data_IF_791512884090
#
_entry.id   IF_791512884090
#
_cell.length_a   1.000
_cell.length_b   1.000
_cell.length_c   1.000
_cell.angle_alpha   90.00
_cell.angle_beta   90.00
_cell.angle_gamma   90.00
#
_symmetry.space_group_name_H-M   'P 1'
#
loop_
_entity.id
_entity.type
_entity.pdbx_description
1 polymer ?
#
# COMPACT_ATOMS: atom_id res chain seq x y z
N UNK A 1 -22.06 20.45 18.92
CA UNK A 1 -22.22 19.09 18.70
C UNK A 1 -23.25 18.64 17.41
N UNK A 2 -22.85 18.09 16.68
CA UNK A 2 -23.49 17.72 15.25
C UNK A 2 -23.21 16.52 15.16
N UNK A 3 -24.17 15.79 14.87
CA UNK A 3 -23.78 13.92 14.19
C UNK A 3 -24.42 13.88 12.72
N UNK A 4 -23.24 12.84 12.09
CA UNK A 4 -24.48 12.53 10.98
C UNK A 4 -23.39 11.15 10.95
N UNK A 5 -24.45 10.48 9.87
CA UNK A 5 -25.08 9.41 9.70
C UNK A 5 -24.19 8.25 9.44
N UNK A 6 -24.40 6.67 9.57
CA UNK A 6 -24.03 5.39 8.92
C UNK A 6 -24.25 5.99 7.97
N UNK A 7 -23.35 5.18 7.09
CA UNK A 7 -23.38 4.61 5.67
C UNK A 7 -22.75 3.32 5.77
N UNK A 8 -23.08 2.17 6.40
CA UNK A 8 -22.83 0.72 6.07
C UNK A 8 -22.88 0.31 4.72
N UNK A 9 -21.56 -0.12 4.39
CA UNK A 9 -21.53 -1.76 3.42
C UNK A 9 -21.25 -2.99 3.69
N UNK A 10 -22.08 -3.80 4.33
CA UNK A 10 -20.90 -5.03 4.54
C UNK A 10 -20.50 -5.50 3.66
N UNK A 11 -19.73 -6.09 4.24
CA UNK A 11 -18.94 -7.37 3.60
C UNK A 11 -18.00 -7.99 4.64
N UNK A 12 -19.10 -8.47 5.47
CA UNK A 12 -18.65 -9.66 6.77
C UNK A 12 -17.90 -10.54 5.58
N UNK A 13 -16.98 -11.50 6.18
CA UNK A 13 -16.39 -12.99 5.03
C UNK A 13 -15.12 -12.92 5.08
N UNK A 14 -14.43 -12.30 5.19
CA UNK A 14 -12.71 -12.75 5.03
C UNK A 14 -11.75 -11.97 6.28
N UNK A 15 -10.89 -12.87 6.93
CA UNK A 15 -10.16 -12.16 7.68
C UNK A 15 -8.72 -12.30 6.23
N UNK A 16 -8.97 -11.32 5.66
CA UNK A 16 -7.93 -11.21 4.70
C UNK A 16 -6.70 -11.45 5.16
N UNK A 17 -6.06 -12.14 4.76
CA UNK A 17 -4.38 -11.85 5.66
C UNK A 17 -3.63 -10.48 5.26
N UNK A 18 -4.23 -9.93 3.83
CA UNK A 18 -3.40 -8.95 3.28
C UNK A 18 -4.68 -7.77 3.56
N UNK A 19 -4.22 -6.72 3.80
CA UNK A 19 -5.07 -5.30 4.11
C UNK A 19 -4.23 -4.50 3.23
N UNK A 20 -5.95 -4.17 2.28
CA UNK A 20 -4.88 -2.94 1.07
C UNK A 20 -6.40 -1.76 0.68
N UNK A 21 -5.96 -0.63 0.36
CA UNK A 21 -4.12 0.18 0.65
C UNK A 21 -4.22 0.20 1.89
N UNK A 22 -2.75 0.36 2.62
CA UNK A 22 -2.79 0.29 3.89
C UNK A 22 -3.25 2.04 4.08
N UNK A 23 -1.86 2.81 3.26
CA UNK A 23 -2.17 4.00 3.19
C UNK A 23 -3.00 4.85 2.78
N UNK A 24 -3.83 5.73 3.16
CA UNK A 24 -5.22 6.59 2.51
C UNK A 24 -4.87 7.43 2.56
N UNK A 25 -4.27 8.06 1.31
CA UNK A 25 -3.57 9.16 1.06
C UNK A 25 -5.01 10.35 1.06
N UNK A 26 -5.01 11.42 1.10
CA UNK A 26 -6.04 12.34 0.95
C UNK A 26 -5.72 13.98 0.87
N UNK A 27 -5.68 14.98 0.13
CA UNK A 27 -5.43 16.48 0.04
C UNK A 27 -5.61 16.91 1.60
N UNK A 28 -5.32 17.85 1.36
CA UNK A 28 -6.33 18.63 3.05
C UNK A 28 -7.51 18.75 2.73
N UNK A 29 -8.33 19.05 1.89
CA UNK A 29 -9.36 19.02 2.01
C UNK A 29 -10.12 17.71 2.10
N UNK A 30 -9.55 16.49 2.48
CA UNK A 30 -10.34 15.28 2.57
C UNK A 30 -10.50 14.24 1.21
N UNK A 31 -10.26 14.91 0.30
CA UNK A 31 -10.26 14.38 -1.41
C UNK A 31 -9.66 13.17 -1.40
N UNK A 32 -10.10 12.00 -1.51
CA UNK A 32 -8.70 11.19 -1.96
C UNK A 32 -7.83 11.84 -3.27
N UNK A 33 -6.74 11.34 -2.67
CA UNK A 33 -5.54 11.02 -3.43
C UNK A 33 -6.56 9.42 -3.91
N UNK A 34 -6.72 9.58 -4.95
CA UNK A 34 -7.19 8.44 -5.88
C UNK A 34 -6.36 7.60 -7.19
N UNK A 35 -5.99 7.95 -8.65
CA UNK A 35 -5.38 7.28 -9.20
C UNK A 35 -4.26 8.21 -9.19
N UNK A 36 -4.05 9.10 -8.66
CA UNK A 36 -2.76 10.02 -8.16
C UNK A 36 -1.92 9.32 -7.90
N UNK A 37 -2.68 8.42 -6.57
CA UNK A 37 -1.29 8.08 -5.53
C UNK A 37 -0.36 7.35 -6.02
N UNK A 38 0.97 7.93 -6.15
CA UNK A 38 1.74 6.81 -7.06
C UNK A 38 2.16 5.29 -5.86
N UNK A 39 2.03 5.91 -4.55
CA UNK A 39 1.86 4.89 -2.79
C UNK A 39 0.85 4.27 -3.13
N UNK A 40 1.18 2.39 -4.10
CA UNK A 40 0.51 1.68 -3.44
C UNK A 40 1.08 0.77 -1.83
N UNK A 41 -0.26 0.39 -1.68
CA UNK A 41 0.58 -0.32 -0.24
C UNK A 41 -0.49 -1.82 0.47
N UNK A 42 0.39 -2.50 1.19
CA UNK A 42 -0.37 -3.54 1.40
C UNK A 42 -0.32 -3.94 3.21
N UNK A 43 -0.65 -4.79 3.84
CA UNK A 43 0.16 -5.36 5.01
C UNK A 43 -0.44 -6.79 5.23
N UNK A 44 0.38 -7.51 5.36
CA UNK A 44 0.02 -8.79 6.00
C UNK A 44 -0.08 -8.92 7.87
N UNK A 45 -0.79 -8.62 8.27
CA UNK A 45 -1.59 -8.88 9.52
C UNK A 45 -1.05 -9.79 10.44
N UNK A 46 -0.83 -11.11 10.03
CA UNK A 46 -0.38 -11.97 10.46
C UNK A 46 0.89 -11.95 10.83
N UNK A 47 2.00 -11.66 9.56
CA UNK A 47 3.34 -11.66 9.93
C UNK A 47 3.61 -10.18 9.82
N UNK A 48 2.53 -9.48 10.53
CA UNK A 48 3.33 -8.27 10.36
C UNK A 48 4.35 -7.26 9.70
N UNK A 49 3.44 -7.27 8.52
CA UNK A 49 4.81 -6.71 7.83
C UNK A 49 3.88 -5.59 6.70
N UNK A 50 4.75 -5.16 5.84
CA UNK A 50 4.05 -3.61 5.13
C UNK A 50 4.70 -3.85 4.05
N UNK A 51 3.81 -3.82 2.99
CA UNK A 51 4.47 -3.14 1.68
C UNK A 51 4.33 -2.18 1.25
N UNK A 52 5.33 -1.36 0.92
CA UNK A 52 5.02 0.58 -0.12
C UNK A 52 5.78 -0.02 -1.32
N UNK A 53 4.73 0.51 -2.41
CA UNK A 53 5.03 0.45 -3.74
C UNK A 53 4.88 2.05 -4.43
N UNK A 54 5.85 2.66 -4.61
CA UNK A 54 6.31 3.86 -4.76
C UNK A 54 6.62 4.32 -6.12
N UNK A 55 5.64 4.71 -6.92
CA UNK A 55 5.96 4.72 -8.65
C UNK A 55 6.58 5.99 -9.08
N UNK A 56 7.80 6.14 -9.65
CA UNK A 56 7.95 7.45 -9.74
C UNK A 56 8.06 7.49 -11.71
N UNK A 57 7.57 8.98 -11.99
CA UNK A 57 7.47 8.78 -13.03
C UNK A 57 8.67 9.26 -14.05
N UNK A 58 9.87 9.51 -13.18
CA UNK A 58 11.10 9.92 -14.21
C UNK A 58 12.65 9.42 -13.36
N UNK A 59 12.37 8.23 -12.78
CA UNK A 59 13.33 7.19 -12.45
C UNK A 59 13.41 6.26 -13.00
N UNK A 60 14.98 5.58 -13.72
CA UNK A 60 14.88 3.84 -14.06
C UNK A 60 15.25 3.31 -12.70
N UNK A 61 15.54 3.71 -11.37
CA UNK A 61 16.53 3.07 -10.48
C UNK A 61 15.70 1.90 -9.71
N UNK A 62 15.49 1.06 -9.85
CA UNK A 62 14.69 0.08 -8.95
C UNK A 62 15.51 0.05 -7.80
N UNK A 63 14.67 0.18 -6.77
CA UNK A 63 15.59 0.46 -5.33
C UNK A 63 14.05 -0.74 -4.57
N UNK A 64 15.36 -1.62 -3.48
CA UNK A 64 14.12 -1.92 -2.49
C UNK A 64 14.91 -2.35 -1.04
N UNK A 65 14.32 -1.71 -0.11
CA UNK A 65 14.75 -2.24 1.26
C UNK A 65 14.04 -2.06 2.22
N UNK A 66 14.47 -2.94 3.05
CA UNK A 66 13.64 -3.13 4.77
C UNK A 66 14.12 -2.92 5.32
N UNK A 67 13.13 -2.54 6.35
CA UNK A 67 13.37 -1.98 7.53
C UNK A 67 12.45 -2.44 9.17
N UNK A 68 13.11 -2.63 9.95
CA UNK A 68 12.04 -2.73 11.09
C UNK A 68 11.22 -1.52 11.38
N UNK A 69 10.14 -1.19 12.50
CA UNK A 69 9.16 -0.69 12.93
C UNK A 69 8.79 -1.06 14.09
N UNK A 70 8.18 0.01 14.38
CA UNK A 70 7.56 0.01 15.80
C UNK A 70 6.10 -1.25 15.85
N UNK A 71 6.28 -1.49 14.38
CA UNK A 71 4.78 -2.77 13.81
C UNK A 71 4.85 -3.34 13.60
N UNK A 72 6.49 -4.04 12.98
CA UNK A 72 6.63 -5.04 12.34
C UNK A 72 7.39 -4.62 11.31
N UNK A 73 7.86 -5.04 9.93
CA UNK A 73 8.60 -4.78 9.37
C UNK A 73 7.97 -3.86 7.62
N UNK A 74 8.93 -2.98 7.26
CA UNK A 74 8.33 -2.47 6.47
C UNK A 74 9.21 -2.21 5.42
N UNK A 75 8.85 -3.23 3.83
CA UNK A 75 9.77 -3.32 2.52
C UNK A 75 9.16 -2.07 1.97
N UNK A 76 10.03 -1.20 1.54
CA UNK A 76 9.88 -0.13 0.55
C UNK A 76 10.19 -0.25 -0.97
N UNK A 77 9.61 -0.40 -1.91
CA UNK A 77 9.83 -0.49 -3.35
C UNK A 77 9.65 0.56 -4.03
N UNK A 78 10.99 1.21 -4.83
CA UNK A 78 10.68 2.10 -5.03
C UNK A 78 11.33 2.22 -7.09
N UNK A 79 9.88 3.10 -7.90
CA UNK A 79 10.95 2.44 -9.59
C UNK A 79 9.93 2.97 -10.01
N UNK A 80 10.33 3.45 -11.56
CA UNK A 80 10.05 4.11 -13.29
C UNK A 80 8.45 3.12 -13.31
N UNK A 81 7.59 3.99 -14.18
CA UNK A 81 6.54 3.39 -14.76
C UNK A 81 6.82 2.67 -15.62
N UNK A 82 8.21 2.48 -16.22
CA UNK A 82 8.41 1.81 -17.45
C UNK A 82 8.95 0.10 -16.95
N UNK A 83 8.90 0.26 -15.90
CA UNK A 83 9.42 -1.25 -15.42
C UNK A 83 8.02 -2.25 -14.45
N UNK A 84 7.02 -2.19 -14.66
CA UNK A 84 5.93 -2.19 -14.09
C UNK A 84 6.12 -4.07 -13.85
N UNK A 85 6.51 -4.44 -14.59
CA UNK A 85 6.72 -6.10 -14.45
C UNK A 85 7.78 -6.43 -13.70
N UNK A 86 8.63 -5.69 -13.27
CA UNK A 86 9.72 -5.94 -12.06
C UNK A 86 8.85 -5.41 -11.09
N UNK A 87 8.37 -4.64 -10.63
CA UNK A 87 7.36 -4.53 -9.80
C UNK A 87 6.20 -5.44 -9.31
N UNK A 88 5.67 -5.74 -10.22
CA UNK A 88 4.80 -7.00 -10.07
C UNK A 88 5.51 -7.78 -10.00
N UNK A 89 6.39 -8.62 -9.89
CA UNK A 89 7.41 -9.89 -9.89
C UNK A 89 7.88 -9.39 -8.34
N UNK A 90 8.27 -8.31 -8.05
CA UNK A 90 8.57 -8.39 -6.40
C UNK A 90 6.89 -7.98 -5.46
N UNK A 91 6.01 -7.61 -5.98
CA UNK A 91 5.06 -7.66 -5.38
C UNK A 91 4.75 -9.32 -5.39
N UNK A 92 4.72 -10.01 -5.93
CA UNK A 92 4.13 -11.73 -6.04
C UNK A 92 5.04 -12.57 -5.04
N UNK A 93 6.43 -12.03 -5.21
CA UNK A 93 7.76 -12.90 -4.07
C UNK A 93 6.98 -12.46 -2.69
N UNK A 94 6.93 -10.75 -2.69
CA UNK A 94 6.47 -10.51 -1.11
C UNK A 94 5.31 -11.36 -0.51
N UNK A 95 4.34 -11.18 -0.96
CA UNK A 95 2.87 -12.37 -1.18
C UNK A 95 3.02 -13.64 -0.77
N UNK A 96 4.01 -13.89 -1.78
CA UNK A 96 4.42 -15.74 -1.50
C UNK A 96 5.48 -15.95 -0.23
N UNK A 97 5.77 -15.01 0.05
CA UNK A 97 7.12 -15.38 1.32
C UNK A 97 6.35 -15.50 2.76
#
# INVERSE_FOLDING_TARGET
>A
MQTYASGQSPRQGRTSRISTPLYRTTYSNGTPFLDGNPISSAKDIIKKRTLRVIIEGCTHDFSTYTESCGHGTETVLTDGIDDLEKIKNHINTWCSQ
#
